data_IF_658864540979
#
_entry.id   IF_658864540979
#
_cell.length_a   1.000
_cell.length_b   1.000
_cell.length_c   1.000
_cell.angle_alpha   90.00
_cell.angle_beta   90.00
_cell.angle_gamma   90.00
#
_symmetry.space_group_name_H-M   'P 1'
#
loop_
_entity.id
_entity.type
_entity.pdbx_description
1 polymer ?
#
# COMPACT_ATOMS: atom_id res chain seq x y z
N UNK A 1 84.96 -18.43 -17.54
CA UNK A 1 83.86 -18.56 -18.02
C UNK A 1 82.89 -18.34 -16.62
N UNK A 2 82.30 -17.37 -16.40
CA UNK A 2 81.55 -16.59 -15.63
C UNK A 2 79.91 -16.86 -15.79
N UNK A 3 79.24 -17.96 -15.44
CA UNK A 3 77.70 -17.89 -15.24
C UNK A 3 77.05 -16.77 -14.79
N UNK A 4 75.92 -16.11 -15.43
CA UNK A 4 75.01 -14.98 -14.37
C UNK A 4 73.72 -15.65 -14.52
N UNK A 5 73.32 -15.15 -13.54
CA UNK A 5 72.07 -16.30 -12.54
C UNK A 5 71.22 -15.07 -12.98
N UNK A 6 70.27 -14.58 -13.56
CA UNK A 6 69.39 -13.43 -13.63
C UNK A 6 68.03 -14.55 -12.39
N UNK A 7 67.82 -13.67 -12.01
CA UNK A 7 66.60 -13.90 -10.89
C UNK A 7 65.71 -12.95 -11.43
N UNK A 8 64.16 -13.26 -12.61
CA UNK A 8 63.37 -12.57 -12.48
C UNK A 8 62.52 -12.61 -11.15
N UNK A 9 61.72 -12.09 -10.64
CA UNK A 9 60.51 -11.06 -9.88
C UNK A 9 59.39 -10.83 -10.52
N UNK A 10 58.46 -11.71 -10.34
CA UNK A 10 57.22 -11.73 -10.84
C UNK A 10 56.53 -11.23 -9.39
N UNK A 11 56.10 -9.72 -10.34
CA UNK A 11 55.05 -8.92 -9.53
C UNK A 11 53.42 -9.50 -9.90
N UNK A 12 52.82 -10.32 -8.64
CA UNK A 12 51.55 -10.70 -8.92
C UNK A 12 50.71 -9.14 -8.54
N UNK A 13 49.97 -8.46 -9.56
CA UNK A 13 49.20 -7.66 -9.65
C UNK A 13 47.61 -8.29 -9.12
N UNK A 14 47.61 -8.22 -7.85
CA UNK A 14 46.01 -8.28 -7.17
C UNK A 14 45.39 -7.38 -8.06
N UNK A 15 44.31 -7.38 -8.96
CA UNK A 15 43.24 -6.35 -9.04
C UNK A 15 42.21 -6.46 -8.13
N UNK A 16 41.81 -5.58 -7.25
CA UNK A 16 41.24 -5.66 -6.65
C UNK A 16 39.65 -4.39 -7.51
N UNK A 17 39.03 -5.77 -7.84
CA UNK A 17 37.63 -5.41 -8.74
C UNK A 17 36.52 -4.26 -7.73
N UNK A 18 37.14 -3.45 -7.51
CA UNK A 18 35.81 -2.10 -7.21
C UNK A 18 34.71 -2.13 -8.12
N UNK A 19 33.90 -3.12 -7.68
CA UNK A 19 32.67 -2.96 -8.44
C UNK A 19 31.75 -1.22 -8.12
N UNK A 20 31.70 -0.54 -9.30
CA UNK A 20 31.21 0.61 -8.74
C UNK A 20 29.97 0.67 -9.28
N UNK A 21 29.27 0.12 -8.59
CA UNK A 21 27.41 0.29 -9.37
C UNK A 21 26.91 1.76 -8.78
N UNK A 22 26.37 1.69 -10.13
CA UNK A 22 26.23 3.10 -10.67
C UNK A 22 24.79 3.51 -10.17
N UNK A 23 24.61 4.04 -8.71
CA UNK A 23 23.72 5.05 -8.31
C UNK A 23 24.23 6.28 -8.61
N UNK A 24 22.75 6.51 -9.21
CA UNK A 24 22.62 8.03 -10.11
C UNK A 24 22.76 8.75 -8.56
N UNK A 25 23.25 10.18 -8.71
CA UNK A 25 24.39 10.74 -7.61
C UNK A 25 23.97 10.09 -5.84
N UNK A 26 24.53 8.70 -5.88
CA UNK A 26 24.53 8.41 -4.68
C UNK A 26 23.17 8.09 -3.74
N UNK A 27 22.35 8.29 -4.23
CA UNK A 27 20.99 8.20 -3.47
C UNK A 27 20.42 6.60 -3.66
N UNK A 28 20.32 5.88 -2.44
CA UNK A 28 19.67 4.81 -2.29
C UNK A 28 18.24 4.37 -3.39
N UNK A 29 18.82 4.10 -4.27
CA UNK A 29 17.48 3.69 -5.19
C UNK A 29 16.19 2.92 -4.32
N UNK A 30 14.93 3.09 -4.28
CA UNK A 30 13.51 2.66 -3.74
C UNK A 30 12.39 2.49 -4.48
N UNK A 31 12.22 1.59 -4.77
CA UNK A 31 10.60 0.89 -5.49
C UNK A 31 9.72 0.48 -4.83
N UNK A 32 8.76 1.58 -4.98
CA UNK A 32 7.42 0.81 -3.80
C UNK A 32 6.70 0.26 -4.90
N UNK A 33 5.58 -0.59 -4.85
CA UNK A 33 4.67 -0.99 -6.00
C UNK A 33 3.36 0.20 -5.53
N UNK A 34 3.41 0.45 -5.24
CA UNK A 34 2.36 1.24 -5.01
C UNK A 34 2.61 3.25 -4.20
N UNK A 35 1.99 3.92 -4.50
CA UNK A 35 2.34 5.08 -4.26
C UNK A 35 2.25 5.65 -2.50
N UNK A 36 1.56 5.25 -2.20
CA UNK A 36 1.21 5.30 -0.18
C UNK A 36 2.67 4.53 0.35
N UNK A 37 3.18 3.56 0.02
CA UNK A 37 4.36 2.85 0.35
C UNK A 37 5.69 3.96 -0.50
N UNK A 38 5.35 4.26 -1.71
CA UNK A 38 6.15 4.99 -1.68
C UNK A 38 6.40 6.62 -1.11
N UNK A 39 5.51 6.92 -0.94
CA UNK A 39 5.30 8.23 0.30
C UNK A 39 6.02 8.18 1.83
N UNK A 40 6.07 6.61 2.16
CA UNK A 40 6.21 6.39 3.58
C UNK A 40 7.69 6.28 3.47
N UNK A 41 8.60 5.54 1.94
CA UNK A 41 9.70 5.47 1.88
C UNK A 41 10.42 6.67 2.24
N UNK A 42 9.69 8.03 1.05
CA UNK A 42 10.14 9.43 0.97
C UNK A 42 10.03 10.40 2.10
N UNK A 43 9.10 10.14 3.38
CA UNK A 43 9.10 10.81 4.57
C UNK A 43 10.08 9.93 5.49
N UNK A 44 10.82 8.99 5.17
CA UNK A 44 11.33 8.22 5.79
C UNK A 44 13.24 8.35 5.32
N UNK A 45 13.27 8.19 4.02
CA UNK A 45 14.51 8.39 3.70
C UNK A 45 15.16 9.86 3.05
N UNK A 46 14.27 10.68 2.92
CA UNK A 46 14.16 12.23 2.24
C UNK A 46 14.98 12.19 1.35
N UNK A 47 16.06 13.37 1.45
CA UNK A 47 16.76 13.36 -0.19
C UNK A 47 17.64 12.49 -0.25
N UNK A 48 18.56 11.59 0.42
CA UNK A 48 19.08 10.76 0.84
C UNK A 48 18.55 9.52 -0.31
N UNK A 49 17.29 9.35 -0.49
CA UNK A 49 16.81 8.40 -1.19
C UNK A 49 16.65 8.68 -2.83
N UNK A 50 16.16 7.97 -3.89
CA UNK A 50 15.46 8.38 -4.89
C UNK A 50 14.51 7.23 -5.07
N UNK A 51 13.26 7.65 -4.70
CA UNK A 51 11.68 6.49 -4.34
C UNK A 51 11.18 7.20 -5.49
N UNK A 52 10.52 6.04 -6.21
CA UNK A 52 9.28 5.87 -6.83
C UNK A 52 8.77 4.88 -6.83
N UNK A 53 6.96 5.05 -7.34
CA UNK A 53 6.15 4.40 -7.10
C UNK A 53 5.39 4.32 -8.60
N UNK A 54 5.62 2.61 -8.76
CA UNK A 54 4.83 1.94 -9.88
C UNK A 54 3.21 2.22 -10.28
N UNK A 55 2.26 1.69 -9.28
CA UNK A 55 1.24 2.27 -9.69
C UNK A 55 0.64 3.59 -8.40
N UNK A 56 0.58 4.25 -9.41
CA UNK A 56 0.62 6.00 -8.71
C UNK A 56 -0.44 6.56 -9.37
N UNK A 57 -1.38 5.96 -10.31
CA UNK A 57 -2.61 6.87 -10.99
C UNK A 57 -3.91 6.61 -10.44
N UNK A 58 -4.68 7.33 -9.81
CA UNK A 58 -5.81 7.45 -8.92
C UNK A 58 -6.75 7.26 -9.62
N UNK A 59 -6.82 7.20 -11.53
CA UNK A 59 -7.33 6.85 -12.14
C UNK A 59 -7.94 5.44 -12.78
N UNK A 60 -6.91 4.79 -12.50
CA UNK A 60 -6.72 3.60 -12.93
C UNK A 60 -6.64 2.30 -11.68
N UNK A 61 -7.60 1.24 -12.46
CA UNK A 61 -7.93 0.14 -10.87
C UNK A 61 -5.95 -0.94 -10.99
N UNK A 62 -5.80 -0.88 -9.94
CA UNK A 62 -4.66 -1.23 -9.93
C UNK A 62 -4.64 -3.18 -10.45
N UNK A 63 -5.62 -3.97 -10.38
CA UNK A 63 -5.87 -4.92 -10.69
C UNK A 63 -5.36 -4.90 -11.96
N UNK A 64 -6.15 -4.13 -12.55
CA UNK A 64 -5.53 -4.07 -14.15
C UNK A 64 -4.20 -3.88 -14.68
N UNK A 65 -3.36 -3.78 -13.86
CA UNK A 65 -2.21 -2.89 -14.19
C UNK A 65 -1.34 -4.29 -14.75
N UNK A 66 -0.58 -3.56 -15.62
CA UNK A 66 -0.13 -4.22 -16.70
C UNK A 66 1.79 -4.04 -16.38
N UNK A 67 2.68 -5.26 -16.49
CA UNK A 67 3.89 -4.27 -16.70
C UNK A 67 5.04 -4.20 -17.55
N UNK A 68 5.51 -3.14 -17.73
CA UNK A 68 6.11 -2.67 -19.16
C UNK A 68 7.31 -3.10 -18.58
N UNK A 69 8.64 -3.32 -19.90
CA UNK A 69 9.57 -3.07 -20.17
C UNK A 69 10.49 -2.33 -18.80
N UNK A 70 10.11 -1.09 -19.02
CA UNK A 70 10.52 0.41 -18.41
C UNK A 70 10.56 -0.48 -16.70
N UNK A 71 9.24 -0.79 -16.27
CA UNK A 71 9.34 -1.00 -15.06
C UNK A 71 10.33 -2.14 -14.47
N UNK A 72 10.52 -2.96 -15.33
CA UNK A 72 10.89 -4.79 -15.01
C UNK A 72 12.41 -3.82 -14.77
N UNK A 73 13.23 -3.06 -15.60
CA UNK A 73 14.60 -2.31 -15.78
C UNK A 73 14.54 -1.55 -14.32
N UNK A 74 13.38 -0.84 -13.85
CA UNK A 74 13.52 0.26 -12.65
C UNK A 74 14.31 -0.93 -11.38
N UNK A 75 12.78 -1.86 -11.19
CA UNK A 75 13.04 -3.39 -10.45
C UNK A 75 14.66 -3.98 -10.27
N UNK A 76 14.78 -3.87 -11.04
CA UNK A 76 16.38 -4.43 -11.69
C UNK A 76 17.69 -3.81 -10.77
N UNK A 77 17.41 -2.13 -10.97
CA UNK A 77 18.04 -1.19 -10.42
C UNK A 77 17.59 -0.98 -9.01
N UNK A 78 16.95 -1.58 -8.61
CA UNK A 78 16.66 -1.34 -7.45
C UNK A 78 16.95 -1.66 -5.47
N UNK A 79 17.63 -1.07 -4.85
CA UNK A 79 18.36 -1.45 -3.97
C UNK A 79 17.30 -1.87 -2.55
N UNK A 80 15.96 -1.19 -2.38
CA UNK A 80 15.09 -1.42 -2.16
C UNK A 80 13.63 -1.65 -2.84
N UNK A 81 13.63 -2.75 -2.21
CA UNK A 81 11.61 -3.12 -2.86
C UNK A 81 10.69 -3.08 -2.09
N UNK A 82 9.31 -2.44 -1.73
CA UNK A 82 8.39 -2.49 -1.06
C UNK A 82 7.31 -2.79 -1.98
N UNK A 83 6.48 -4.14 -1.60
CA UNK A 83 4.98 -4.26 -1.88
C UNK A 83 4.21 -4.88 -1.23
N UNK A 84 2.98 -4.76 -1.66
CA UNK A 84 1.81 -5.11 -0.52
C UNK A 84 1.84 -6.52 -0.22
N UNK A 85 1.88 -7.81 -1.15
CA UNK A 85 1.42 -9.17 -0.96
C UNK A 85 0.20 -9.33 -0.74
N UNK A 86 -0.18 -10.26 -0.03
CA UNK A 86 -1.40 -10.80 0.12
C UNK A 86 -2.42 -10.80 -0.98
N UNK A 87 -1.52 -11.07 -2.32
CA UNK A 87 -2.02 -11.42 -3.56
C UNK A 87 -2.36 -9.66 -3.87
N UNK A 88 -2.32 -9.20 -3.62
CA UNK A 88 -2.42 -7.43 -4.09
C UNK A 88 -1.87 -7.48 -5.52
N UNK A 89 -0.35 -7.75 -5.31
CA UNK A 89 0.42 -7.35 -6.19
C UNK A 89 1.43 -8.64 -6.90
N UNK A 90 0.51 -9.70 -7.69
CA UNK A 90 1.71 -11.00 -7.92
C UNK A 90 2.35 -10.74 -9.12
N UNK A 91 2.34 -9.65 -9.38
CA UNK A 91 2.97 -9.56 -10.80
C UNK A 91 4.69 -9.02 -10.30
N UNK A 92 4.72 -8.65 -8.83
CA UNK A 92 6.05 -8.13 -7.92
C UNK A 92 6.90 -9.18 -8.06
N UNK A 93 6.13 -10.91 -7.65
CA UNK A 93 6.43 -11.83 -7.48
C UNK A 93 7.42 -12.29 -8.47
N UNK A 94 6.87 -11.87 -9.67
CA UNK A 94 7.35 -12.44 -11.07
C UNK A 94 8.49 -11.55 -11.09
N UNK A 95 8.39 -10.22 -11.33
CA UNK A 95 9.44 -9.08 -11.70
C UNK A 95 11.09 -9.12 -10.64
N UNK A 96 10.87 -9.62 -9.32
CA UNK A 96 11.75 -10.05 -8.33
C UNK A 96 12.92 -11.14 -8.52
N UNK A 97 11.41 -12.31 -9.27
CA UNK A 97 12.49 -13.72 -9.37
C UNK A 97 13.01 -13.49 -11.00
N UNK A 98 12.56 -12.46 -12.03
CA UNK A 98 13.05 -12.42 -13.32
C UNK A 98 14.87 -11.96 -13.27
N UNK A 99 14.92 -10.78 -12.26
CA UNK A 99 15.71 -9.79 -12.13
C UNK A 99 16.57 -10.14 -10.47
N UNK A 100 17.33 -11.44 -9.83
CA UNK A 100 17.85 -12.10 -8.87
C UNK A 100 18.60 -10.93 -8.45
N UNK A 101 18.64 -10.50 -7.46
CA UNK A 101 19.98 -9.17 -6.70
C UNK A 101 20.28 -9.63 -5.25
N UNK A 102 21.41 -10.38 -5.05
CA UNK A 102 21.52 -10.44 -3.51
C UNK A 102 21.37 -9.76 -2.61
N UNK A 103 21.90 -8.22 -2.70
CA UNK A 103 22.00 -7.60 -2.02
C UNK A 103 20.81 -6.59 -2.07
N UNK A 104 19.63 -7.14 -2.55
CA UNK A 104 18.47 -6.27 -2.44
C UNK A 104 17.50 -6.04 -1.65
N UNK A 105 16.94 -5.63 -0.82
CA UNK A 105 16.32 -5.80 0.70
C UNK A 105 14.92 -5.67 0.07
N UNK A 106 13.83 -6.35 0.11
CA UNK A 106 12.68 -6.92 0.07
C UNK A 106 11.73 -6.95 1.31
N UNK A 107 10.76 -5.39 1.09
CA UNK A 107 9.66 -5.21 2.47
C UNK A 107 8.58 -6.27 1.68
N UNK A 108 7.65 -6.57 2.53
CA UNK A 108 6.51 -7.34 2.15
C UNK A 108 5.56 -6.77 3.01
N UNK A 109 4.74 -5.80 2.49
CA UNK A 109 4.02 -5.30 3.69
C UNK A 109 2.68 -6.43 4.87
N UNK A 110 2.31 -7.17 3.91
CA UNK A 110 1.57 -8.43 4.34
C UNK A 110 2.32 -9.01 5.53
N UNK A 111 3.59 -9.67 5.56
CA UNK A 111 4.67 -10.26 5.86
C UNK A 111 4.86 -9.55 7.28
N UNK A 112 4.69 -8.58 7.41
CA UNK A 112 5.45 -7.27 8.45
C UNK A 112 3.74 -7.52 9.50
N UNK A 113 2.75 -7.55 8.65
CA UNK A 113 1.63 -7.52 9.58
C UNK A 113 0.58 -8.99 10.16
N UNK A 114 1.55 -9.80 9.54
CA UNK A 114 1.03 -11.10 9.43
C UNK A 114 -0.16 -11.61 8.90
N UNK A 115 -0.11 -11.18 7.53
CA UNK A 115 -1.56 -11.08 6.55
C UNK A 115 -1.05 -12.29 4.96
N UNK A 116 -1.73 -13.04 4.66
CA UNK A 116 -1.23 -13.98 3.83
C UNK A 116 -2.11 -13.98 2.62
N UNK A 117 -1.70 -14.47 1.64
CA UNK A 117 -2.87 -14.85 0.19
C UNK A 117 -4.28 -15.55 0.53
N UNK A 118 -4.83 -14.88 0.18
CA UNK A 118 -6.57 -15.10 0.27
C UNK A 118 -6.93 -14.13 2.00
N UNK A 119 -6.29 -13.72 2.60
CA UNK A 119 -6.90 -12.72 3.04
C UNK A 119 -7.27 -10.88 2.79
N UNK A 120 -7.87 -10.11 3.27
CA UNK A 120 -8.31 -8.56 2.60
C UNK A 120 -7.06 -8.14 2.05
N UNK A 121 -6.59 -7.56 0.93
CA UNK A 121 -5.36 -7.07 0.87
C UNK A 121 -5.35 -5.76 0.89
N UNK A 122 -6.05 -5.00 1.32
CA UNK A 122 -6.08 -3.55 1.25
C UNK A 122 -5.35 -3.15 2.63
N UNK A 123 -4.12 -3.58 3.45
CA UNK A 123 -3.66 -3.35 4.30
C UNK A 123 -3.02 -1.83 4.89
N UNK A 124 -3.07 -1.23 3.26
CA UNK A 124 -2.69 0.40 3.61
C UNK A 124 -3.98 1.02 4.56
N UNK A 125 -5.40 0.60 4.85
CA UNK A 125 -6.31 0.55 5.89
C UNK A 125 -6.40 -0.24 6.97
N UNK A 126 -5.15 -0.94 7.74
CA UNK A 126 -4.62 -1.52 8.47
C UNK A 126 -4.19 -0.60 8.96
N UNK A 127 -4.31 -0.07 10.24
CA UNK A 127 -3.56 0.93 11.29
C UNK A 127 -2.15 0.57 11.41
N UNK A 128 -2.27 -0.50 11.92
CA UNK A 128 -0.91 -1.02 12.51
C UNK A 128 0.12 -1.41 11.35
N UNK A 129 -0.38 -1.41 10.11
CA UNK A 129 0.50 -1.44 8.62
C UNK A 129 1.83 -0.85 8.36
N UNK A 130 1.27 1.08 8.24
CA UNK A 130 2.24 1.93 8.04
C UNK A 130 2.88 1.99 9.17
N UNK A 131 3.06 1.99 10.38
CA UNK A 131 4.16 2.27 11.15
C UNK A 131 5.32 1.11 11.40
N UNK A 132 4.52 -0.29 10.73
CA UNK A 132 5.37 -1.61 10.44
C UNK A 132 6.17 -1.61 9.08
N UNK A 133 5.76 -0.93 7.91
CA UNK A 133 6.40 -0.71 7.09
C UNK A 133 7.73 0.31 6.81
N UNK A 134 7.09 1.70 7.89
CA UNK A 134 8.39 2.69 8.22
C UNK A 134 9.20 1.97 9.08
N UNK A 135 9.11 1.72 9.88
CA UNK A 135 9.94 0.42 10.73
C UNK A 135 10.81 0.21 9.63
N UNK A 136 10.67 -1.07 8.95
CA UNK A 136 10.90 -1.62 8.39
C UNK A 136 12.05 -0.66 7.13
N UNK A 137 11.27 0.07 6.51
CA UNK A 137 12.04 1.06 5.77
C UNK A 137 13.10 1.69 6.26
N UNK A 138 12.90 2.02 7.77
CA UNK A 138 14.28 2.80 8.06
C UNK A 138 15.49 1.84 8.55
N UNK A 139 14.78 0.80 8.83
CA UNK A 139 16.32 -0.21 9.19
C UNK A 139 16.98 -0.55 7.89
N UNK A 140 16.23 -1.08 6.81
CA UNK A 140 16.79 -0.83 5.58
C UNK A 140 17.75 -0.04 5.16
N UNK A 141 17.44 1.56 5.47
CA UNK A 141 18.01 2.49 5.04
C UNK A 141 19.25 2.77 5.71
N UNK A 142 18.88 2.09 7.33
CA UNK A 142 19.93 1.78 8.31
C UNK A 142 21.22 1.16 7.82
N UNK A 143 21.19 0.44 7.30
CA UNK A 143 21.65 -0.85 7.06
C UNK A 143 22.56 -0.60 5.54
N UNK A 144 21.60 0.33 5.09
CA UNK A 144 22.33 0.63 3.57
C UNK A 144 23.44 1.79 3.48
N UNK A 145 22.78 3.02 4.50
CA UNK A 145 23.70 3.84 4.50
C UNK A 145 23.76 4.27 6.37
N UNK A 146 24.76 3.60 6.73
CA UNK A 146 24.80 3.67 8.68
C UNK A 146 25.54 5.24 8.89
N UNK A 147 25.86 5.43 7.85
CA UNK A 147 26.22 7.33 8.38
C UNK A 147 25.26 8.14 9.00
N UNK A 148 24.11 8.00 8.18
CA UNK A 148 23.27 8.48 8.47
C UNK A 148 21.84 7.63 9.00
N UNK A 149 22.18 6.51 9.89
CA UNK A 149 21.49 5.70 10.90
C UNK A 149 20.06 6.49 12.05
N UNK A 150 20.62 7.50 12.62
CA UNK A 150 20.39 8.39 13.44
C UNK A 150 19.18 9.37 12.85
N UNK A 151 19.56 10.12 11.50
CA UNK A 151 18.73 10.54 10.58
C UNK A 151 17.39 9.73 10.37
N UNK A 152 17.16 8.42 10.18
CA UNK A 152 16.24 7.95 9.55
C UNK A 152 15.60 7.32 10.65
N UNK A 153 16.44 7.15 12.00
CA UNK A 153 15.63 6.94 13.56
C UNK A 153 14.82 7.90 13.82
N UNK A 154 15.01 9.34 13.66
CA UNK A 154 14.81 10.52 13.84
C UNK A 154 13.08 10.60 12.81
N UNK A 155 13.67 10.60 11.39
CA UNK A 155 12.13 10.40 10.66
C UNK A 155 11.35 9.54 10.85
N UNK A 156 11.47 8.24 11.09
CA UNK A 156 10.86 7.21 11.51
C UNK A 156 9.94 7.86 12.96
N UNK A 157 10.48 8.32 14.32
CA UNK A 157 9.72 8.45 14.80
C UNK A 157 8.74 9.79 14.85
N UNK A 158 9.43 10.63 13.80
CA UNK A 158 8.66 11.69 13.60
C UNK A 158 7.69 10.97 12.75
N UNK A 159 7.68 10.57 11.83
CA UNK A 159 6.32 9.48 10.97
C UNK A 159 5.29 8.98 11.92
N UNK A 160 5.72 7.79 12.93
CA UNK A 160 4.51 7.22 13.62
C UNK A 160 4.44 8.67 14.15
N UNK A 161 4.81 9.40 14.79
CA UNK A 161 4.44 10.91 16.00
C UNK A 161 2.91 11.50 14.81
N UNK A 162 3.27 11.45 13.78
CA UNK A 162 2.15 11.96 13.01
C UNK A 162 1.05 11.28 12.84
N UNK A 163 0.78 10.40 12.92
CA UNK A 163 -0.19 9.36 12.88
C UNK A 163 -0.69 9.30 13.92
N UNK A 164 -0.64 9.93 14.99
CA UNK A 164 -1.30 10.12 16.25
C UNK A 164 -2.60 10.62 16.10
N UNK A 165 -2.79 11.75 14.90
CA UNK A 165 -3.98 12.65 14.63
C UNK A 165 -4.91 11.42 13.95
N UNK A 166 -4.63 10.39 13.23
CA UNK A 166 -5.50 9.40 12.44
C UNK A 166 -5.71 8.41 13.89
N UNK A 167 -5.37 8.06 14.76
CA UNK A 167 -5.70 7.28 15.66
C UNK A 167 -5.98 7.57 16.61
N UNK A 168 -6.27 8.85 17.05
CA UNK A 168 -6.94 9.92 17.58
C UNK A 168 -8.79 10.01 16.84
N UNK A 169 -8.46 10.15 15.96
CA UNK A 169 -10.21 10.34 14.82
C UNK A 169 -10.79 8.65 14.79
N UNK A 170 -9.81 7.74 14.56
CA UNK A 170 -10.38 6.50 14.65
C UNK A 170 -10.67 6.27 15.99
N UNK A 171 -10.48 6.66 17.29
CA UNK A 171 -11.10 6.47 18.50
C UNK A 171 -11.97 7.30 18.50
N UNK A 172 -12.26 8.41 18.54
CA UNK A 172 -13.02 9.03 18.01
C UNK A 172 -14.69 8.93 17.51
N UNK A 173 -14.42 8.52 16.24
CA UNK A 173 -15.65 7.84 15.33
C UNK A 173 -15.76 6.24 15.91
N UNK A 174 -15.10 5.64 16.00
CA UNK A 174 -15.27 4.59 17.10
C UNK A 174 -16.16 4.30 18.69
N UNK A 175 -16.02 5.12 19.10
CA UNK A 175 -16.81 5.74 20.35
C UNK A 175 -18.33 6.24 20.04
N UNK A 176 -18.42 6.91 18.53
CA UNK A 176 -19.35 7.50 18.70
C UNK A 176 -20.05 5.93 17.52
N UNK A 177 -19.60 5.26 16.63
CA UNK A 177 -20.53 4.42 15.82
C UNK A 177 -20.12 3.05 15.63
N UNK A 178 -19.27 2.34 16.70
CA UNK A 178 -18.87 1.22 17.18
C UNK A 178 -20.51 0.68 17.30
N UNK A 179 -20.94 -0.22 15.90
CA UNK A 179 -22.01 -1.58 16.31
C UNK A 179 -22.82 -0.97 14.71
N UNK A 180 -22.49 -0.10 14.17
CA UNK A 180 -23.40 0.83 12.94
C UNK A 180 -23.18 -0.29 12.10
N UNK A 181 -23.89 -0.33 11.37
CA UNK A 181 -23.81 -1.82 10.36
C UNK A 181 -23.49 -0.76 8.85
N UNK A 182 -22.54 -1.27 8.01
CA UNK A 182 -22.27 -0.63 6.66
C UNK A 182 -22.25 -1.66 6.02
N UNK A 183 -21.96 -1.29 4.09
CA UNK A 183 -21.82 -1.87 3.14
C UNK A 183 -20.86 -1.54 2.23
N UNK A 184 -19.88 -2.49 1.41
CA UNK A 184 -19.23 -1.65 0.59
C UNK A 184 -19.56 -2.80 -0.85
N UNK A 185 -19.05 -2.18 -2.12
CA UNK A 185 -19.00 -2.67 -3.34
C UNK A 185 -17.55 -4.09 -3.22
N UNK A 186 -16.55 -3.20 -2.77
CA UNK A 186 -15.52 -4.36 -2.58
C UNK A 186 -14.98 -4.16 -0.89
N UNK A 187 -14.44 -4.62 0.01
CA UNK A 187 -13.72 -4.84 0.98
C UNK A 187 -12.47 -3.75 1.17
N UNK A 188 -12.04 -2.70 0.80
CA UNK A 188 -11.30 -1.41 0.30
C UNK A 188 -11.24 -0.70 1.78
N UNK A 189 -12.37 -0.95 2.37
CA UNK A 189 -12.48 -0.08 3.36
C UNK A 189 -12.02 -0.88 4.81
N UNK A 190 -12.70 -2.29 4.73
CA UNK A 190 -12.95 -3.37 5.94
C UNK A 190 -11.65 -3.26 6.83
N UNK A 191 -10.34 -3.13 6.98
CA UNK A 191 -9.59 -2.91 7.80
C UNK A 191 -9.68 -1.96 8.82
N UNK A 192 -10.34 -0.54 7.72
CA UNK A 192 -10.38 0.96 8.73
C UNK A 192 -11.96 0.40 9.16
N UNK A 193 -12.86 -0.09 8.54
CA UNK A 193 -14.50 -0.37 9.16
C UNK A 193 -14.06 -1.53 10.57
N UNK A 194 -13.23 -2.34 10.45
CA UNK A 194 -12.91 -2.81 12.11
C UNK A 194 -12.17 -1.79 13.10
N UNK A 195 -11.26 -1.32 12.32
CA UNK A 195 -11.20 -0.38 13.41
C UNK A 195 -11.77 0.63 14.27
N UNK A 196 -12.62 0.54 13.47
CA UNK A 196 -14.09 1.53 13.95
C UNK A 196 -15.37 0.80 14.13
N UNK A 197 -14.70 -0.59 14.45
CA UNK A 197 -15.75 -1.48 14.98
C UNK A 197 -17.59 -1.22 14.66
N UNK A 198 -17.07 -0.95 12.84
CA UNK A 198 -18.55 -1.24 11.64
C UNK A 198 -18.67 -2.34 11.78
N UNK A 199 -19.81 -2.56 11.77
CA UNK A 199 -20.33 -4.07 10.97
C UNK A 199 -20.76 -3.83 9.82
N UNK A 200 -19.52 -4.73 8.68
CA UNK A 200 -19.82 -4.68 7.77
C UNK A 200 -20.66 -5.74 7.08
N UNK A 201 -21.47 -5.57 6.33
CA UNK A 201 -22.35 -6.34 5.24
C UNK A 201 -22.24 -6.81 4.24
N UNK A 202 -22.62 -8.00 3.86
CA UNK A 202 -22.79 -8.20 2.30
C UNK A 202 -21.53 -9.17 1.95
N UNK A 203 -20.38 -8.87 2.58
CA UNK A 203 -19.23 -9.17 2.20
C UNK A 203 -19.13 -10.09 1.31
N UNK A 204 -19.81 -11.10 0.67
CA UNK A 204 -20.35 -12.43 -0.24
C UNK A 204 -19.93 -11.72 -1.40
N UNK A 205 -21.03 -10.77 -1.79
CA UNK A 205 -20.82 -9.75 -2.86
C UNK A 205 -19.48 -9.03 -2.84
N UNK A 206 -18.96 -8.25 -2.11
CA UNK A 206 -17.56 -7.39 -2.01
C UNK A 206 -16.76 -8.44 -2.29
N UNK A 207 -16.19 -9.43 -2.19
CA UNK A 207 -15.34 -10.94 -2.73
C UNK A 207 -15.40 -10.59 -3.41
N UNK A 208 -16.66 -11.28 -4.47
CA UNK A 208 -17.44 -11.49 -5.88
C UNK A 208 -16.52 -10.24 -6.81
N UNK A 209 -16.97 -9.14 -6.43
CA UNK A 209 -16.83 -7.95 -7.55
C UNK A 209 -14.75 -7.55 -7.04
N UNK A 210 -14.38 -7.92 -5.82
CA UNK A 210 -13.03 -7.81 -5.41
C UNK A 210 -12.11 -8.98 -6.65
N UNK A 211 -12.76 -10.06 -6.60
CA UNK A 211 -12.13 -11.50 -7.69
C UNK A 211 -12.46 -11.24 -8.61
N UNK A 212 -13.07 -10.40 -9.51
CA UNK A 212 -13.40 -10.06 -10.77
C UNK A 212 -14.53 -11.19 -11.44
N UNK A 213 -15.22 -12.22 -10.05
CA UNK A 213 -16.63 -12.90 -10.26
C UNK A 213 -17.76 -12.04 -10.60
N UNK A 214 -18.89 -12.75 -10.89
CA UNK A 214 -19.97 -12.74 -10.66
C UNK A 214 -20.71 -12.96 -9.75
N UNK A 215 -21.29 -11.72 -8.52
CA UNK A 215 -21.82 -12.13 -7.52
C UNK A 215 -23.70 -12.85 -8.00
N UNK A 216 -23.57 -13.84 -7.17
CA UNK A 216 -25.11 -14.20 -6.95
C UNK A 216 -26.21 -13.59 -7.08
N UNK A 217 -27.26 -13.96 -8.05
CA UNK A 217 -28.15 -13.16 -8.02
C UNK A 217 -29.00 -12.90 -6.38
N UNK A 218 -28.91 -13.42 -5.67
CA UNK A 218 -29.48 -13.54 -4.26
C UNK A 218 -28.32 -12.32 -3.49
N UNK A 219 -27.37 -12.26 -3.59
CA UNK A 219 -26.22 -11.84 -2.99
C UNK A 219 -26.91 -9.87 -3.19
N UNK A 220 -27.16 -9.90 -4.54
CA UNK A 220 -27.26 -8.89 -5.15
C UNK A 220 -28.45 -8.51 -4.71
N UNK A 221 -29.53 -9.05 -4.70
CA UNK A 221 -30.91 -8.56 -4.01
C UNK A 221 -30.99 -8.63 -2.64
N UNK A 222 -29.82 -9.29 -1.67
CA UNK A 222 -29.57 -8.90 -0.17
C UNK A 222 -29.27 -7.69 -0.17
N UNK A 223 -28.15 -6.95 -0.84
CA UNK A 223 -27.38 -6.03 -0.91
C UNK A 223 -28.16 -4.98 -1.13
N UNK A 224 -29.08 -5.08 -2.36
CA UNK A 224 -30.15 -4.02 -2.75
C UNK A 224 -31.33 -3.96 -1.25
N UNK A 225 -31.88 -5.05 -0.83
CA UNK A 225 -32.71 -4.65 0.23
C UNK A 225 -31.75 -4.15 1.58
N UNK A 226 -30.82 -4.36 1.83
CA UNK A 226 -30.13 -3.45 3.14
C UNK A 226 -30.10 -2.06 2.63
N UNK A 227 -29.88 -1.30 1.67
CA UNK A 227 -30.02 -0.19 0.96
C UNK A 227 -31.62 0.30 1.21
N UNK A 228 -32.13 -0.88 0.64
CA UNK A 228 -33.75 0.01 0.23
C UNK A 228 -34.70 0.16 1.46
N UNK A 229 -34.29 -0.73 2.55
CA UNK A 229 -34.74 -1.07 4.13
C UNK A 229 -33.96 -0.01 4.91
N UNK A 230 -32.46 0.36 5.15
CA UNK A 230 -31.65 0.87 5.75
C UNK A 230 -31.46 -0.11 6.79
N UNK A 231 -31.31 -1.27 6.17
CA UNK A 231 -30.09 -1.94 7.52
C UNK A 231 -28.95 -1.41 7.67
N UNK A 232 -28.37 -1.05 6.58
CA UNK A 232 -27.03 -0.09 6.57
C UNK A 232 -26.63 1.30 6.79
N UNK A 233 -26.40 1.94 7.65
CA UNK A 233 -26.06 3.44 7.50
C UNK A 233 -25.18 4.08 6.25
N UNK A 234 -24.37 3.87 5.30
CA UNK A 234 -23.67 4.13 4.78
C UNK A 234 -23.12 2.43 3.81
N UNK A 235 -23.05 3.25 2.20
CA UNK A 235 -22.29 2.67 1.11
C UNK A 235 -20.86 2.77 0.92
N UNK A 236 -19.85 2.42 1.44
CA UNK A 236 -18.77 2.70 0.71
C UNK A 236 -18.43 1.78 -0.56
N UNK A 237 -17.76 2.63 -1.57
CA UNK A 237 -17.45 2.20 -2.85
C UNK A 237 -16.21 2.68 -3.31
N UNK A 238 -15.64 1.63 -4.09
CA UNK A 238 -14.30 1.45 -5.18
C UNK A 238 -14.54 2.51 -5.91
N UNK A 239 -13.66 4.07 -6.12
CA UNK A 239 -13.91 5.05 -6.88
C UNK A 239 -13.55 4.08 -8.58
N UNK A 240 -12.41 3.59 -8.08
CA UNK A 240 -11.23 2.89 -9.07
C UNK A 240 -12.04 1.47 -9.78
N UNK A 241 -12.59 1.07 -9.41
CA UNK A 241 -13.27 -0.49 -10.16
C UNK A 241 -14.63 0.07 -10.23
N UNK A 242 -14.89 0.53 -11.38
CA UNK A 242 -16.45 0.91 -12.07
C UNK A 242 -17.24 0.03 -12.69
N UNK A 243 -17.68 -0.93 -12.67
CA UNK A 243 -18.51 -1.51 -13.69
C UNK A 243 -19.90 -1.11 -13.34
N UNK A 244 -20.94 -1.71 -14.42
CA UNK A 244 -22.07 -1.31 -14.13
C UNK A 244 -22.77 -1.86 -12.53
N UNK A 245 -23.00 -3.30 -12.63
CA UNK A 245 -23.06 -3.45 -11.02
C UNK A 245 -23.13 -2.36 -9.88
N UNK A 246 -21.44 -2.13 -10.23
CA UNK A 246 -21.38 -0.86 -8.95
C UNK A 246 -22.15 0.40 -9.47
N UNK A 247 -22.14 0.69 -10.03
CA UNK A 247 -23.23 1.82 -10.81
C UNK A 247 -24.41 1.65 -10.25
N UNK A 248 -25.17 0.35 -11.28
CA UNK A 248 -26.40 0.40 -9.99
C UNK A 248 -26.27 0.37 -8.80
N UNK A 249 -25.59 -0.30 -8.02
CA UNK A 249 -25.69 -0.69 -6.01
C UNK A 249 -25.87 0.80 -5.84
N UNK A 250 -24.49 1.71 -6.42
CA UNK A 250 -24.51 3.34 -6.28
C UNK A 250 -25.68 3.88 -6.21
N UNK A 251 -26.82 3.38 -7.42
CA UNK A 251 -27.88 4.90 -7.83
C UNK A 251 -28.81 3.95 -6.71
N UNK A 252 -28.85 2.66 -6.40
CA UNK A 252 -30.03 1.98 -5.15
C UNK A 252 -29.34 3.01 -4.40
N UNK A 253 -28.52 2.93 -3.76
CA UNK A 253 -28.03 3.64 -2.40
C UNK A 253 -28.78 4.96 -2.47
N UNK A 254 -28.31 5.92 -3.48
CA UNK A 254 -28.72 7.52 -3.62
C UNK A 254 -30.26 7.33 -3.86
N UNK A 255 -31.21 6.52 -4.08
CA UNK A 255 -31.94 6.90 -4.61
C UNK A 255 -32.89 6.08 -3.56
N UNK A 256 -32.28 5.77 -2.18
CA UNK A 256 -32.38 5.16 -0.79
C UNK A 256 -32.19 5.63 0.35
N UNK A 257 -31.60 7.16 -0.28
CA UNK A 257 -30.77 8.29 0.88
C UNK A 257 -29.99 7.68 1.60
N UNK A 258 -29.04 6.34 1.54
CA UNK A 258 -28.02 6.04 2.14
C UNK A 258 -26.82 6.66 1.55
N UNK A 259 -26.10 7.29 2.36
CA UNK A 259 -24.52 8.25 2.15
C UNK A 259 -23.92 7.13 1.40
N UNK A 260 -23.51 7.56 0.41
CA UNK A 260 -22.05 6.99 -0.42
C UNK A 260 -20.90 7.58 -0.33
N UNK A 261 -19.88 6.83 0.23
CA UNK A 261 -17.96 7.05 0.32
C UNK A 261 -17.65 6.79 -0.80
N UNK A 262 -17.03 6.98 -1.44
CA UNK A 262 -16.20 6.89 -2.88
C UNK A 262 -14.78 6.55 -1.89
N UNK A 263 -14.13 5.45 -1.61
CA UNK A 263 -12.84 5.17 -1.27
C UNK A 263 -11.70 4.47 -2.55
N UNK A 264 -10.40 4.97 -2.35
CA UNK A 264 -9.24 4.51 -3.24
C UNK A 264 -8.40 3.68 -2.19
N UNK A 265 -7.77 3.23 -3.78
CA UNK A 265 -6.88 2.05 -3.57
C UNK A 265 -5.32 2.83 -3.67
N UNK A 266 -4.68 3.79 -4.19
CA UNK A 266 -4.09 4.50 -4.20
C UNK A 266 -4.07 6.08 -3.87
N UNK A 267 -2.97 6.59 -3.54
CA UNK A 267 -3.07 7.91 -2.83
C UNK A 267 -3.10 8.90 -4.04
N UNK A 268 -4.18 10.24 -3.37
CA UNK A 268 -4.26 10.63 -4.49
C UNK A 268 -2.56 11.80 -4.48
N UNK A 269 -2.21 12.16 -5.91
CA UNK A 269 -1.01 12.48 -6.15
C UNK A 269 -0.15 13.64 -5.06
N UNK A 270 -1.24 14.50 -4.79
CA UNK A 270 -0.66 15.88 -4.18
C UNK A 270 -0.89 15.73 -2.72
N UNK A 271 -1.46 14.33 -1.95
CA UNK A 271 -1.26 14.19 -0.81
C UNK A 271 -0.55 13.36 0.12
N UNK A 272 0.10 13.39 1.26
CA UNK A 272 0.42 12.61 1.71
C UNK A 272 -0.55 11.40 2.11
N UNK A 273 0.00 10.08 2.79
CA UNK A 273 -0.45 9.13 3.53
C UNK A 273 -1.60 9.80 4.70
N UNK A 274 -1.22 10.40 5.17
CA UNK A 274 -1.67 11.27 6.37
C UNK A 274 -2.61 11.77 5.96
N UNK A 275 -2.62 12.75 5.16
CA UNK A 275 -3.84 13.73 4.61
C UNK A 275 -4.90 13.06 3.50
N UNK A 276 -4.49 11.99 3.12
CA UNK A 276 -5.76 10.82 2.59
C UNK A 276 -6.35 10.65 3.71
N UNK A 277 -5.67 9.42 4.31
CA UNK A 277 -6.15 8.86 5.61
C UNK A 277 -7.31 9.69 6.68
N UNK A 278 -6.71 10.84 6.94
CA UNK A 278 -7.53 12.07 7.62
C UNK A 278 -8.79 11.87 6.46
N UNK A 279 -8.51 12.40 5.56
CA UNK A 279 -10.01 12.79 4.31
C UNK A 279 -10.86 11.76 4.01
N UNK A 280 -10.41 10.45 4.42
CA UNK A 280 -11.29 9.07 4.66
C UNK A 280 -11.86 8.89 5.46
N UNK A 281 -11.47 9.23 6.45
CA UNK A 281 -12.24 9.08 8.24
C UNK A 281 -13.18 10.13 8.28
N UNK A 282 -13.02 11.38 8.24
CA UNK A 282 -13.79 12.53 8.15
C UNK A 282 -14.81 12.71 6.97
N UNK A 283 -14.61 12.02 5.48
CA UNK A 283 -15.58 11.81 4.86
C UNK A 283 -16.63 10.32 5.44
N UNK A 284 -15.96 9.46 5.91
CA UNK A 284 -16.67 8.05 6.87
C UNK A 284 -17.62 9.06 7.68
N UNK A 285 -16.85 9.73 9.24
CA UNK A 285 -17.61 10.68 10.10
C UNK A 285 -18.99 11.53 9.57
N UNK A 286 -18.75 12.13 8.09
CA UNK A 286 -19.93 13.31 7.99
C UNK A 286 -20.50 11.77 7.63
N UNK A 287 -20.58 11.14 6.69
CA UNK A 287 -21.86 10.05 6.24
C UNK A 287 -22.64 9.38 7.50
N UNK A 288 -21.37 8.60 8.75
CA UNK A 288 -22.11 7.91 9.51
C UNK A 288 -22.93 8.88 10.65
N UNK A 289 -22.69 10.30 10.56
CA UNK A 289 -23.44 11.09 11.09
C UNK A 289 -24.97 11.71 10.72
N UNK A 290 -25.31 11.55 9.43
CA UNK A 290 -26.34 11.63 8.55
C UNK A 290 -27.50 11.11 9.21
N UNK A 291 -28.53 11.86 9.29
CA UNK A 291 -29.35 11.44 9.93
C UNK A 291 -30.11 9.82 8.71
N UNK A 292 -30.80 8.91 9.39
CA UNK A 292 -31.17 8.32 8.77
C UNK A 292 -32.63 8.82 8.11
N UNK A 293 -33.09 8.69 7.24
CA UNK A 293 -34.20 9.42 6.67
C UNK A 293 -35.41 8.24 6.95
#
# INVERSE_FOLDING_TARGET
MKRLIGIAAALLFTANGLSISHAADGKIAVVAAENFYGDVARQIGGDRIAASSIVSNPDQDPHLFEVSPAIARQIADAQIVIYNGADYDPWMVRLLAASPRPDRVVIVAADLVGKRAGDNPHLWYEPDTMPAVAGAVASALAKADPAHADDYAVRLKTFVASLAAINEKIATLRAKFAGVAVTATEPVFGYMADALALKMRNERLQLAIMNDTEPSARDIAAFERDLKTHKVRALFYNKQASNKLVQHLVEVARASNIPVIGVTETCPADLTFQEWMQGELDASGRALASPSS
#
